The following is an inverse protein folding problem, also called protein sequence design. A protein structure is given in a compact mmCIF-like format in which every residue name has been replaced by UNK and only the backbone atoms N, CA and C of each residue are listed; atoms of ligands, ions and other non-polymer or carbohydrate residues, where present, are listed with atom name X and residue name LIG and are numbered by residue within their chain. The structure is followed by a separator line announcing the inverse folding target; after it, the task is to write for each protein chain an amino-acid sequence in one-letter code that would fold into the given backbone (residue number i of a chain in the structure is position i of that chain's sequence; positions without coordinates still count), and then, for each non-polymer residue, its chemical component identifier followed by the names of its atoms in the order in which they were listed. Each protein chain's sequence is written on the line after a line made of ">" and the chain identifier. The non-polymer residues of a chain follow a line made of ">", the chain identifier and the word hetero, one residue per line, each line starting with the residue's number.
data_IF_616508356381
#
_entry.id   IF_616508356381
#
_cell.length_a   1.000
_cell.length_b   1.000
_cell.length_c   1.000
_cell.angle_alpha   90.00
_cell.angle_beta   90.00
_cell.angle_gamma   90.00
#
_symmetry.space_group_name_H-M   'P 1'
#
loop_
_entity.id
_entity.type
_entity.pdbx_description
1 polymer ?
#
# COMPACT_ATOMS: atom_id res chain seq x y z
N UNK A 1 42.81 -34.03 44.23
CA UNK A 1 41.90 -33.63 43.55
C UNK A 1 41.74 -32.83 42.30
N UNK A 2 41.15 -32.98 41.12
CA UNK A 2 40.88 -32.31 40.25
C UNK A 2 39.95 -33.45 39.14
N UNK A 3 38.91 -34.05 39.12
CA UNK A 3 37.90 -34.55 38.34
C UNK A 3 36.84 -34.22 38.48
N UNK A 4 36.17 -32.97 38.07
CA UNK A 4 34.81 -32.57 37.82
C UNK A 4 34.56 -31.62 37.15
N UNK A 5 35.40 -31.18 36.44
CA UNK A 5 35.04 -29.83 35.28
C UNK A 5 34.46 -30.30 34.12
N UNK A 6 34.79 -31.66 33.14
CA UNK A 6 34.64 -31.90 32.32
C UNK A 6 33.19 -32.37 31.85
N UNK A 7 32.02 -32.56 32.85
CA UNK A 7 30.95 -32.75 33.14
C UNK A 7 29.75 -32.17 32.56
N UNK A 8 30.07 -30.93 32.77
CA UNK A 8 29.25 -29.70 32.87
C UNK A 8 29.12 -29.02 31.60
N UNK A 9 30.32 -28.84 30.70
CA UNK A 9 30.40 -28.29 29.08
C UNK A 9 30.11 -29.35 27.96
N UNK A 10 30.19 -30.71 28.60
CA UNK A 10 29.63 -31.49 27.21
C UNK A 10 28.37 -31.55 27.34
N UNK A 11 27.29 -31.34 28.21
CA UNK A 11 25.75 -31.36 28.24
C UNK A 11 25.02 -30.28 28.02
N UNK A 12 26.41 -29.02 27.66
CA UNK A 12 25.42 -27.98 27.55
C UNK A 12 25.56 -28.33 25.96
N UNK A 13 27.01 -28.13 25.36
CA UNK A 13 27.04 -28.46 23.99
C UNK A 13 25.92 -29.45 23.54
N UNK A 14 25.85 -30.33 24.33
CA UNK A 14 24.38 -30.97 23.13
C UNK A 14 23.41 -30.75 23.25
N UNK A 15 22.72 -29.86 24.04
CA UNK A 15 21.78 -29.21 24.54
C UNK A 15 21.86 -28.07 23.11
N UNK A 16 22.59 -27.05 22.68
CA UNK A 16 22.42 -26.30 21.43
C UNK A 16 22.69 -27.18 20.20
N UNK A 17 23.43 -28.33 20.17
CA UNK A 17 23.03 -28.79 18.90
C UNK A 17 22.06 -29.18 18.44
N UNK A 18 21.26 -29.93 19.56
CA UNK A 18 19.86 -30.39 19.52
C UNK A 18 19.22 -29.30 19.10
N UNK A 19 18.75 -28.04 19.45
CA UNK A 19 17.97 -27.05 19.03
C UNK A 19 18.26 -26.53 18.07
N UNK A 20 19.50 -26.63 17.18
CA UNK A 20 20.06 -26.36 15.87
C UNK A 20 19.71 -27.40 14.79
N UNK A 21 19.39 -28.56 15.37
CA UNK A 21 19.32 -30.01 14.48
C UNK A 21 17.76 -30.33 14.27
N UNK A 22 17.31 -29.42 15.47
CA UNK A 22 15.53 -29.57 15.10
C UNK A 22 14.56 -29.26 14.02
N UNK A 23 15.61 -28.20 13.49
CA UNK A 23 14.30 -27.57 12.61
C UNK A 23 14.64 -27.58 10.88
N UNK A 24 15.63 -28.57 10.75
CA UNK A 24 15.84 -28.99 9.53
C UNK A 24 15.47 -30.23 8.95
N UNK A 25 14.34 -30.69 9.19
CA UNK A 25 13.81 -32.01 9.21
C UNK A 25 11.79 -31.39 8.55
N UNK A 26 11.31 -30.44 8.64
CA UNK A 26 10.26 -29.81 7.39
C UNK A 26 10.69 -30.40 6.26
N UNK A 27 10.33 -31.42 5.84
CA UNK A 27 10.09 -32.03 4.37
C UNK A 27 9.29 -30.87 3.17
N UNK A 28 9.85 -30.48 1.99
CA UNK A 28 8.55 -29.73 1.43
C UNK A 28 7.11 -30.59 1.03
N UNK A 29 6.47 -29.12 1.54
CA UNK A 29 5.35 -29.83 1.19
C UNK A 29 4.59 -30.25 0.03
N UNK A 30 4.39 -31.64 -0.16
CA UNK A 30 3.94 -32.05 -1.32
C UNK A 30 3.41 -31.07 -2.35
N UNK A 31 3.27 -31.05 -3.71
CA UNK A 31 3.39 -30.07 -4.55
C UNK A 31 1.67 -30.32 -5.09
N UNK A 32 0.86 -31.17 -4.83
CA UNK A 32 -0.07 -31.29 -5.12
C UNK A 32 -1.70 -31.40 -3.91
N UNK A 33 -1.19 -30.34 -3.06
CA UNK A 33 -2.70 -29.69 -1.92
C UNK A 33 -2.81 -28.21 -2.74
N UNK A 34 -3.66 -27.68 -2.25
CA UNK A 34 -4.28 -26.74 -2.57
C UNK A 34 -3.33 -25.67 -1.68
N UNK A 35 -3.33 -24.63 -1.52
CA UNK A 35 -1.87 -23.75 -0.64
C UNK A 35 -2.95 -23.97 0.50
N UNK A 36 -3.17 -24.84 1.97
CA UNK A 36 -3.49 -23.99 3.09
C UNK A 36 -2.26 -23.35 3.12
N UNK A 37 -3.06 -21.81 3.35
CA UNK A 37 -2.04 -20.97 4.05
C UNK A 37 -2.01 -21.50 5.42
N UNK A 38 -0.56 -21.22 5.86
CA UNK A 38 -0.48 -21.29 7.79
C UNK A 38 -1.08 -20.18 8.23
N UNK A 39 -2.12 -20.82 8.81
CA UNK A 39 -3.02 -19.16 9.70
C UNK A 39 -1.91 -19.94 11.03
N UNK A 40 -0.86 -18.67 10.88
CA UNK A 40 -0.40 -18.93 12.28
C UNK A 40 -0.86 -18.51 13.22
N UNK A 41 -1.54 -19.49 14.22
CA UNK A 41 -2.72 -18.68 15.42
C UNK A 41 -1.81 -17.64 15.90
N UNK A 42 -2.21 -16.78 15.75
CA UNK A 42 -1.93 -15.03 16.96
C UNK A 42 -1.78 -14.49 15.72
N UNK A 43 -2.16 -14.34 14.68
CA UNK A 43 -2.19 -13.31 13.35
C UNK A 43 -3.73 -12.64 13.40
N UNK A 44 -4.37 -13.04 14.11
CA UNK A 44 -6.03 -12.57 13.80
C UNK A 44 -6.57 -11.13 14.02
N UNK A 45 -5.88 -10.50 12.91
CA UNK A 45 -6.41 -9.09 13.48
C UNK A 45 -6.16 -7.98 13.30
N UNK A 46 -4.57 -8.01 13.99
CA UNK A 46 -3.77 -7.26 13.83
C UNK A 46 -3.39 -6.03 12.57
N UNK A 47 -2.79 -5.14 12.78
CA UNK A 47 -2.42 -4.19 11.81
C UNK A 47 -1.48 -4.81 10.71
N UNK A 48 -0.28 -5.77 11.07
CA UNK A 48 0.43 -6.72 10.04
C UNK A 48 -0.24 -7.84 9.93
N UNK A 49 -1.32 -8.27 10.10
CA UNK A 49 -1.64 -9.62 8.87
C UNK A 49 -2.30 -9.18 7.49
N UNK A 50 -2.62 -8.18 7.23
CA UNK A 50 -2.95 -8.11 6.01
C UNK A 50 -1.73 -7.20 5.43
N UNK A 51 -0.48 -6.87 6.00
CA UNK A 51 0.87 -6.76 5.18
C UNK A 51 1.45 -7.61 5.10
N UNK A 52 1.74 -8.89 6.24
CA UNK A 52 1.72 -9.99 6.26
C UNK A 52 1.06 -10.87 4.95
N UNK A 53 -0.09 -11.20 4.71
CA UNK A 53 -0.59 -11.50 3.67
C UNK A 53 -0.53 -11.35 2.65
N UNK A 54 -0.17 -10.17 1.79
CA UNK A 54 0.47 -9.28 0.42
C UNK A 54 1.64 -9.27 0.49
N UNK A 55 2.73 -9.70 1.34
CA UNK A 55 4.04 -9.69 1.65
C UNK A 55 3.87 -11.28 0.89
N UNK A 56 3.70 -12.44 1.37
CA UNK A 56 3.34 -13.68 1.40
C UNK A 56 3.02 -13.69 -0.32
N UNK A 57 2.40 -12.83 -0.72
CA UNK A 57 1.67 -13.23 -2.11
C UNK A 57 2.62 -12.78 -3.11
N UNK A 58 3.60 -11.99 -2.72
CA UNK A 58 4.30 -10.74 -3.43
C UNK A 58 6.09 -11.62 -3.70
N UNK A 59 6.15 -11.76 -2.14
CA UNK A 59 8.08 -12.20 -2.39
C UNK A 59 8.01 -13.11 -2.98
N UNK A 60 9.66 -13.09 -3.12
CA UNK A 60 10.29 -14.07 -4.23
C UNK A 60 10.43 -15.45 -3.32
N UNK A 61 10.44 -16.83 -3.82
CA UNK A 61 10.89 -17.71 -2.76
C UNK A 61 11.94 -18.26 -2.99
N UNK A 62 12.87 -17.36 -3.67
CA UNK A 62 14.02 -17.39 -3.55
C UNK A 62 14.95 -16.59 -2.44
N UNK A 63 14.39 -15.72 -2.55
CA UNK A 63 15.44 -14.51 -1.83
C UNK A 63 14.29 -14.14 -0.91
N UNK A 64 12.90 -14.27 -0.73
CA UNK A 64 11.84 -13.98 0.36
C UNK A 64 12.15 -12.85 0.78
N UNK A 65 12.14 -11.76 -0.71
CA UNK A 65 12.05 -10.38 -0.63
C UNK A 65 11.45 -10.24 -1.72
N UNK A 66 10.43 -8.91 -2.15
CA UNK A 66 9.33 -8.35 -2.98
C UNK A 66 11.03 -8.07 -4.30
N UNK A 67 10.04 -8.44 -5.19
CA UNK A 67 11.52 -7.86 -6.13
C UNK A 67 10.96 -6.70 -6.68
N UNK A 68 12.16 -5.45 -7.01
CA UNK A 68 12.12 -4.22 -7.02
C UNK A 68 11.42 -3.83 -8.77
N UNK A 69 10.40 -3.47 -8.72
CA UNK A 69 9.65 -3.30 -9.50
C UNK A 69 8.84 -3.92 -10.09
N UNK A 70 8.45 -5.24 -9.40
CA UNK A 70 7.89 -6.18 -9.56
C UNK A 70 6.50 -5.79 -10.56
N UNK A 71 5.55 -4.95 -9.62
CA UNK A 71 4.38 -4.32 -10.24
C UNK A 71 4.23 -4.04 -11.76
N UNK A 72 5.25 -3.07 -12.08
CA UNK A 72 5.65 -2.57 -13.15
C UNK A 72 6.21 -3.35 -14.11
N UNK A 73 6.95 -4.38 -13.49
CA UNK A 73 6.96 -5.52 -14.47
C UNK A 73 5.86 -6.56 -14.95
N UNK A 74 5.21 -7.01 -13.89
CA UNK A 74 3.64 -6.98 -14.10
C UNK A 74 2.77 -6.90 -14.78
N UNK A 75 2.50 -5.39 -15.23
CA UNK A 75 2.06 -4.59 -15.80
C UNK A 75 2.18 -4.76 -17.45
N UNK A 76 3.54 -4.68 -17.41
CA UNK A 76 4.24 -4.76 -18.85
C UNK A 76 4.15 -6.27 -19.52
N UNK A 77 4.02 -7.38 -18.45
CA UNK A 77 3.59 -8.55 -19.15
C UNK A 77 2.20 -8.62 -19.42
N UNK A 78 1.69 -8.01 -18.19
CA UNK A 78 0.01 -8.27 -18.59
C UNK A 78 -0.07 -7.03 -19.89
N UNK A 79 -0.07 -6.02 -20.21
CA UNK A 79 0.09 -5.84 -21.60
C UNK A 79 0.63 -6.17 -22.59
N UNK A 80 1.03 -7.17 -22.94
CA UNK A 80 1.61 -7.96 -23.88
C UNK A 80 1.11 -9.76 -24.06
N UNK A 81 0.01 -10.13 -22.98
CA UNK A 81 -0.90 -10.88 -23.19
C UNK A 81 -1.90 -10.74 -23.85
N UNK A 82 -2.50 -11.82 -25.18
CA UNK A 82 -3.58 -11.37 -25.59
C UNK A 82 -4.65 -10.76 -25.16
N UNK A 83 -5.61 -9.63 -25.84
CA UNK A 83 -6.64 -9.66 -24.94
C UNK A 83 -7.71 -10.73 -25.24
N UNK A 84 -8.79 -11.07 -24.38
CA UNK A 84 -9.72 -11.98 -24.47
C UNK A 84 -10.36 -12.02 -25.75
N UNK A 85 -10.68 -10.63 -26.36
CA UNK A 85 -11.89 -10.26 -27.59
C UNK A 85 -11.08 -11.14 -28.47
N UNK A 86 -9.75 -11.34 -28.89
CA UNK A 86 -9.20 -12.01 -30.07
C UNK A 86 -8.98 -13.48 -29.79
N UNK A 87 -9.54 -14.20 -29.05
CA UNK A 87 -9.25 -15.42 -28.69
C UNK A 87 -10.63 -16.34 -28.69
N UNK A 88 -11.25 -17.34 -29.91
CA UNK A 88 -12.06 -17.80 -30.11
C UNK A 88 -12.59 -18.70 -29.26
N UNK A 89 -13.74 -18.24 -28.17
CA UNK A 89 -13.45 -19.27 -27.16
C UNK A 89 -14.51 -20.38 -28.29
N UNK A 90 -14.04 -21.92 -28.24
CA UNK A 90 -14.30 -22.85 -28.43
C UNK A 90 -15.51 -23.38 -27.40
N UNK A 91 -17.19 -23.42 -27.41
CA UNK A 91 -18.03 -24.14 -26.44
C UNK A 91 -18.00 -25.01 -27.09
N UNK A 92 -17.78 -26.32 -26.33
CA UNK A 92 -17.71 -27.68 -27.23
C UNK A 92 -19.65 -27.63 -27.26
N UNK A 93 -20.19 -27.82 -28.42
CA UNK A 93 -21.61 -27.99 -29.20
C UNK A 93 -22.30 -26.73 -29.32
N UNK A 94 -21.33 -25.54 -29.34
CA UNK A 94 -22.38 -24.66 -30.09
C UNK A 94 -21.72 -24.48 -31.72
N UNK A 95 -22.52 -24.56 -32.67
CA UNK A 95 -22.44 -24.18 -34.15
C UNK A 95 -21.83 -22.86 -34.13
N UNK A 96 -20.21 -22.68 -34.77
CA UNK A 96 -19.75 -21.88 -34.86
C UNK A 96 -20.29 -20.84 -35.51
N UNK A 97 -21.14 -19.91 -34.88
CA UNK A 97 -21.13 -18.35 -35.44
C UNK A 97 -20.14 -17.61 -34.71
N UNK A 98 -19.57 -17.34 -35.21
CA UNK A 98 -18.29 -16.19 -35.18
C UNK A 98 -18.74 -15.09 -34.46
N UNK A 99 -19.46 -15.20 -32.97
CA UNK A 99 -19.40 -13.61 -32.09
C UNK A 99 -18.31 -13.41 -31.45
N UNK A 100 -17.97 -12.31 -32.04
CA UNK A 100 -16.68 -11.91 -31.77
C UNK A 100 -17.46 -11.32 -29.92
N UNK A 101 -16.78 -12.41 -29.45
CA UNK A 101 -17.43 -12.13 -27.75
C UNK A 101 -16.50 -10.70 -27.58
N UNK A 102 -17.12 -9.36 -27.66
CA UNK A 102 -16.57 -8.25 -26.69
C UNK A 102 -16.99 -8.03 -25.11
N UNK A 103 -15.69 -7.88 -24.45
CA UNK A 103 -16.16 -7.69 -23.00
C UNK A 103 -16.56 -6.07 -22.99
N UNK A 104 -17.92 -5.96 -22.79
CA UNK A 104 -18.39 -4.94 -21.65
C UNK A 104 -18.48 -4.94 -20.94
N UNK A 105 -18.30 -3.62 -20.05
CA UNK A 105 -17.84 -3.28 -18.72
C UNK A 105 -19.66 -3.49 -18.34
N UNK A 106 -20.08 -4.39 -17.63
CA UNK A 106 -21.36 -4.51 -17.16
C UNK A 106 -22.21 -3.33 -15.82
N UNK A 107 -20.67 -3.11 -15.23
CA UNK A 107 -21.13 -2.06 -13.83
C UNK A 107 -20.56 -3.14 -12.86
N UNK A 108 -21.23 -2.85 -11.71
CA UNK A 108 -21.78 -1.59 -11.17
C UNK A 108 -21.46 -0.13 -11.69
N UNK A 109 -21.79 0.87 -12.32
CA UNK A 109 -21.04 2.38 -12.63
C UNK A 109 -21.46 2.87 -11.60
N UNK A 110 -22.28 2.82 -10.74
CA UNK A 110 -22.35 3.66 -9.51
C UNK A 110 -22.18 2.94 -8.25
N UNK A 111 -21.23 2.50 -8.09
CA UNK A 111 -20.92 1.71 -6.71
C UNK A 111 -19.10 2.80 -7.01
N UNK A 112 -19.12 3.36 -6.27
CA UNK A 112 -18.09 4.45 -5.88
C UNK A 112 -16.88 3.61 -5.08
N UNK A 113 -15.61 3.78 -5.17
CA UNK A 113 -14.61 3.44 -4.47
C UNK A 113 -14.82 4.12 -2.77
N UNK A 114 -14.05 4.06 -1.93
CA UNK A 114 -13.75 4.34 -0.49
C UNK A 114 -13.48 6.08 -0.76
N UNK A 115 -13.75 7.14 -1.18
CA UNK A 115 -12.97 8.50 -1.02
C UNK A 115 -12.79 8.87 0.10
N UNK A 116 -11.83 9.52 0.59
CA UNK A 116 -11.25 10.11 1.87
C UNK A 116 -10.74 11.24 1.87
N UNK A 117 -10.19 11.78 0.97
CA UNK A 117 -9.84 12.83 0.81
C UNK A 117 -10.19 13.62 -0.46
N UNK A 118 -10.98 14.97 -0.31
CA UNK A 118 -11.48 15.76 -1.55
C UNK A 118 -10.84 17.26 -1.53
N UNK A 119 -10.45 17.78 -2.20
CA UNK A 119 -9.82 19.25 -1.81
C UNK A 119 -10.27 19.72 -3.34
N UNK A 120 -11.32 20.80 -3.09
CA UNK A 120 -11.15 21.83 -4.50
C UNK A 120 -9.82 23.35 -3.98
N UNK A 121 -9.70 23.37 -5.77
CA UNK A 121 -8.45 24.18 -5.82
C UNK A 121 -8.82 25.85 -5.23
N UNK A 122 -8.15 26.06 -4.67
CA UNK A 122 -8.16 27.67 -3.90
C UNK A 122 -8.20 28.88 -5.17
N UNK A 123 -7.66 28.40 -6.44
CA UNK A 123 -7.25 29.55 -7.28
C UNK A 123 -8.38 29.37 -8.25
N UNK A 124 -8.72 27.81 -8.64
CA UNK A 124 -9.84 27.47 -9.68
C UNK A 124 -10.54 26.19 -9.11
N UNK A 125 -12.37 27.13 -8.53
CA UNK A 125 -13.70 26.27 -8.31
C UNK A 125 -13.40 25.04 -9.09
N UNK A 126 -13.06 24.99 -10.89
CA UNK A 126 -13.56 23.73 -11.25
C UNK A 126 -12.51 22.86 -11.41
N UNK A 127 -11.25 23.06 -10.79
CA UNK A 127 -10.32 22.23 -10.72
C UNK A 127 -10.70 21.03 -9.03
N UNK A 128 -10.67 20.04 -8.71
CA UNK A 128 -10.86 19.28 -7.83
C UNK A 128 -9.82 18.45 -7.54
N UNK A 129 -8.99 17.58 -6.75
CA UNK A 129 -8.81 16.64 -6.56
C UNK A 129 -9.55 15.60 -5.41
N UNK A 130 -9.69 14.10 -5.43
CA UNK A 130 -9.35 13.01 -5.21
C UNK A 130 -9.47 12.25 -4.47
N UNK A 131 -8.83 11.64 -3.62
CA UNK A 131 -7.97 11.04 -3.10
C UNK A 131 -8.74 9.49 -2.61
N UNK A 132 -8.40 8.16 -3.46
CA UNK A 132 -9.33 7.02 -3.16
C UNK A 132 -8.33 5.90 -2.21
N UNK A 133 -8.83 5.18 -1.42
CA UNK A 133 -8.33 3.75 -0.89
C UNK A 133 -7.40 3.45 -1.43
N UNK A 134 -8.16 2.60 -2.80
CA UNK A 134 -7.33 1.84 -3.10
C UNK A 134 -6.63 2.13 -4.53
N UNK A 135 -8.09 3.66 -4.97
CA UNK A 135 -8.28 4.33 -6.68
C UNK A 135 -7.05 5.50 -6.73
N UNK A 136 -5.96 5.91 -5.75
CA UNK A 136 -4.97 6.66 -5.83
C UNK A 136 -5.78 8.13 -6.16
N UNK A 137 -4.73 9.10 -6.61
CA UNK A 137 -5.67 10.32 -6.57
C UNK A 137 -6.07 11.00 -8.18
N UNK A 138 -7.23 11.66 -7.81
CA UNK A 138 -8.03 11.64 -9.48
C UNK A 138 -8.00 13.17 -9.29
N UNK A 139 -8.13 13.68 -10.36
CA UNK A 139 -7.97 15.11 -10.77
C UNK A 139 -9.09 15.45 -11.58
N UNK A 140 -9.78 16.80 -11.72
CA UNK A 140 -10.96 17.08 -12.35
C UNK A 140 -10.64 18.59 -12.57
N UNK A 141 -10.99 19.15 -13.74
CA UNK A 141 -10.71 20.30 -14.17
C UNK A 141 -12.33 20.72 -14.60
N UNK A 142 -13.01 20.19 -14.45
CA UNK A 142 -14.83 20.54 -15.18
C UNK A 142 -15.50 20.53 -14.22
N UNK A 143 -15.37 20.38 -12.82
CA UNK A 143 -15.94 20.45 -11.37
C UNK A 143 -17.19 18.79 -11.57
N UNK A 144 -16.18 17.82 -11.69
CA UNK A 144 -16.06 16.13 -11.65
C UNK A 144 -17.10 15.63 -12.60
N UNK A 145 -17.23 16.63 -13.82
CA UNK A 145 -17.87 15.78 -15.21
C UNK A 145 -17.10 14.98 -15.94
N UNK A 146 -15.73 14.84 -16.01
CA UNK A 146 -14.80 14.07 -16.19
C UNK A 146 -13.62 14.29 -15.56
N UNK A 147 -12.67 12.87 -14.99
CA UNK A 147 -11.66 12.84 -13.80
C UNK A 147 -10.81 11.75 -14.91
N UNK A 148 -9.43 12.37 -14.32
CA UNK A 148 -8.30 11.90 -14.93
C UNK A 148 -7.26 11.21 -13.61
N UNK A 149 -6.82 10.17 -13.82
CA UNK A 149 -5.90 9.53 -12.71
C UNK A 149 -4.51 10.13 -12.70
N UNK A 150 -3.80 10.89 -11.69
CA UNK A 150 -2.92 11.72 -11.22
C UNK A 150 -1.90 10.58 -10.69
N UNK A 151 -2.05 9.36 -9.80
CA UNK A 151 -1.29 8.83 -9.24
C UNK A 151 -0.21 7.71 -10.63
N UNK A 152 0.77 7.61 -10.70
CA UNK A 152 1.66 6.51 -11.28
C UNK A 152 1.15 5.01 -11.25
N UNK A 153 1.16 4.15 -11.99
CA UNK A 153 1.07 2.83 -11.38
C UNK A 153 2.22 1.90 -10.40
N UNK A 154 3.20 2.92 -10.17
CA UNK A 154 4.25 2.34 -9.27
C UNK A 154 4.00 2.73 -7.93
N UNK A 155 3.23 3.89 -8.16
CA UNK A 155 2.98 4.63 -6.97
C UNK A 155 1.86 3.79 -5.57
N UNK A 156 2.17 4.11 -4.52
CA UNK A 156 1.14 3.47 -3.24
C UNK A 156 -0.44 4.61 -4.19
N UNK A 157 -1.50 3.45 -3.96
CA UNK A 157 -2.78 4.22 -3.99
C UNK A 157 -4.04 4.32 -3.14
N UNK A 158 -3.51 4.02 -2.00
CA UNK A 158 -4.09 4.33 -0.63
C UNK A 158 -4.19 5.39 -0.39
N UNK A 159 -4.88 6.49 -0.42
CA UNK A 159 -4.74 7.58 -0.56
C UNK A 159 -5.73 7.98 0.78
N UNK A 160 -5.72 8.52 1.96
CA UNK A 160 -6.02 8.62 3.18
C UNK A 160 -6.42 10.51 3.63
N UNK A 161 -5.80 11.51 3.23
CA UNK A 161 -6.53 12.32 2.91
C UNK A 161 -5.20 13.45 1.89
N UNK A 162 -5.80 14.23 1.44
CA UNK A 162 -5.33 15.69 0.19
C UNK A 162 -5.13 16.97 1.14
N UNK A 163 -3.97 17.78 1.18
CA UNK A 163 -4.56 19.16 1.04
C UNK A 163 -3.45 19.81 0.50
N UNK A 164 -4.12 21.32 -0.27
CA UNK A 164 -3.70 21.98 -0.89
C UNK A 164 -2.88 22.65 -0.01
N UNK A 165 -1.48 24.26 -0.41
CA UNK A 165 -1.03 24.64 0.18
C UNK A 165 -1.72 26.08 0.45
N UNK A 166 -2.26 26.86 1.42
CA UNK A 166 -3.36 27.80 1.19
C UNK A 166 -2.98 29.02 0.56
N UNK A 167 -1.02 29.38 1.16
CA UNK A 167 -0.26 30.89 0.27
C UNK A 167 -0.64 30.99 -0.71
N UNK A 168 -0.79 32.43 -0.41
CA UNK A 168 -0.36 33.27 -1.66
C UNK A 168 0.30 32.57 -2.50
N UNK A 169 0.83 32.08 -4.36
CA UNK A 169 2.31 31.96 -4.92
C UNK A 169 2.76 30.71 -4.07
N UNK A 170 1.68 29.53 -3.07
CA UNK A 170 2.25 28.10 -2.86
C UNK A 170 1.03 27.49 -3.37
N UNK A 171 -0.04 28.20 -3.86
CA UNK A 171 -1.40 26.75 -4.34
C UNK A 171 -1.20 25.91 -5.47
N UNK A 172 -0.22 25.72 -5.62
CA UNK A 172 0.49 24.71 -6.62
C UNK A 172 1.01 23.50 -6.04
N UNK A 173 1.17 23.98 -4.76
CA UNK A 173 1.82 22.98 -3.81
C UNK A 173 0.16 21.81 -3.19
N UNK A 174 0.91 20.77 -3.45
CA UNK A 174 -0.23 19.62 -2.56
C UNK A 174 0.51 18.23 -1.87
N UNK A 175 0.16 18.47 -0.93
CA UNK A 175 0.37 17.02 0.03
C UNK A 175 -0.88 16.22 0.23
N UNK A 176 -0.53 14.83 -0.05
CA UNK A 176 -1.18 13.49 0.52
C UNK A 176 -0.34 12.33 0.87
N UNK A 177 -1.55 12.21 1.96
CA UNK A 177 -1.06 11.08 2.72
C UNK A 177 -1.81 9.80 2.59
N UNK A 178 -0.78 8.71 3.14
CA UNK A 178 -1.24 7.37 3.08
C UNK A 178 -1.55 6.39 4.02
N UNK A 179 -2.19 5.09 3.65
CA UNK A 179 -2.89 4.15 4.19
C UNK A 179 -3.99 4.77 4.86
N UNK A 180 -4.48 3.05 5.52
CA UNK A 180 -5.74 3.39 6.11
C UNK A 180 -5.93 2.27 7.22
N UNK A 181 -5.99 2.34 8.82
CA UNK A 181 -5.83 1.50 9.23
C UNK A 181 -7.04 0.63 9.62
N UNK A 182 -7.76 1.58 10.07
CA UNK A 182 -9.27 1.65 10.25
C UNK A 182 -10.40 1.86 8.71
N UNK A 183 -10.60 0.52 8.43
CA UNK A 183 -11.74 0.92 7.25
C UNK A 183 -12.91 1.17 7.66
N UNK A 184 -13.97 1.03 7.04
CA UNK A 184 -15.31 0.86 6.85
C UNK A 184 -15.84 -0.05 6.80
N UNK A 185 -15.50 -1.16 6.92
CA UNK A 185 -15.68 -2.44 6.33
C UNK A 185 -16.80 -2.89 7.79
N UNK A 186 -17.34 -3.39 7.33
CA UNK A 186 -18.47 -4.31 8.28
C UNK A 186 -17.61 -5.45 9.18
N UNK A 187 -17.10 -5.36 10.24
CA UNK A 187 -16.88 -6.78 10.62
C UNK A 187 -15.18 -6.59 11.04
N UNK A 188 -15.02 -4.99 10.79
CA UNK A 188 -13.64 -4.50 10.92
C UNK A 188 -12.65 -4.62 11.84
N UNK A 189 -12.08 -5.48 12.20
CA UNK A 189 -10.71 -5.92 12.74
C UNK A 189 -9.64 -6.06 11.23
N UNK A 190 -9.94 -5.50 10.06
CA UNK A 190 -9.41 -6.13 9.39
C UNK A 190 -9.03 -5.72 7.71
N UNK A 191 -9.43 -4.43 7.59
CA UNK A 191 -9.27 -4.10 6.29
C UNK A 191 -8.04 -2.84 6.06
N UNK A 192 -7.09 -3.35 6.69
CA UNK A 192 -5.82 -1.80 6.74
C UNK A 192 -5.68 -1.85 5.43
N UNK A 193 -5.28 -0.68 4.31
CA UNK A 193 -4.37 -0.39 3.25
C UNK A 193 -3.29 0.16 3.67
N UNK A 194 -2.59 -0.43 3.38
CA UNK A 194 -0.96 -0.07 3.72
C UNK A 194 -0.77 1.33 3.08
N UNK A 195 -0.34 2.05 3.73
CA UNK A 195 0.53 3.51 3.08
C UNK A 195 1.91 3.12 3.51
N UNK A 196 2.54 4.43 2.54
CA UNK A 196 4.37 4.41 2.89
C UNK A 196 4.66 6.23 2.58
N UNK A 197 4.12 6.80 3.74
CA UNK A 197 4.60 8.19 3.39
C UNK A 197 3.62 8.90 2.82
N UNK A 198 4.26 9.93 2.56
CA UNK A 198 3.07 11.68 2.18
C UNK A 198 3.93 11.53 1.17
N UNK A 199 3.01 11.95 -0.15
CA UNK A 199 3.44 12.64 -1.37
C UNK A 199 3.40 13.93 -1.38
N UNK A 200 3.78 14.75 -2.04
CA UNK A 200 4.00 16.28 -2.78
C UNK A 200 3.83 16.19 -4.25
N UNK A 201 3.17 17.32 -4.36
CA UNK A 201 3.07 17.68 -6.17
C UNK A 201 3.32 19.42 -5.55
N UNK A 202 4.49 19.57 -6.92
CA UNK A 202 4.67 21.20 -6.99
C UNK A 202 4.37 21.74 -7.87
N UNK A 203 3.14 21.00 -8.76
CA UNK A 203 2.67 21.15 -10.52
C UNK A 203 0.94 21.50 -10.31
N UNK A 204 0.37 21.73 -9.13
CA UNK A 204 -1.12 21.69 -9.10
C UNK A 204 -1.62 20.64 -9.11
N UNK A 205 -1.04 19.32 -8.65
CA UNK A 205 -1.66 18.12 -8.10
C UNK A 205 -1.37 16.81 -9.71
N UNK A 206 -0.68 17.13 -10.57
CA UNK A 206 -0.36 16.63 -12.09
C UNK A 206 0.66 15.42 -11.96
N UNK A 207 1.76 15.56 -10.91
CA UNK A 207 2.29 14.88 -10.27
C UNK A 207 3.26 14.95 -9.46
N UNK A 208 2.70 13.61 -8.93
CA UNK A 208 3.18 13.16 -7.41
C UNK A 208 4.59 12.79 -6.98
N UNK A 209 4.96 13.05 -6.23
CA UNK A 209 6.58 12.50 -5.75
C UNK A 209 6.20 11.99 -4.15
N UNK A 210 6.88 10.47 -4.05
CA UNK A 210 7.07 10.23 -2.38
C UNK A 210 7.69 11.03 -1.30
N UNK A 211 7.81 11.96 -0.99
CA UNK A 211 8.52 12.21 0.53
C UNK A 211 9.76 11.28 0.78
N UNK A 212 10.69 11.06 0.75
CA UNK A 212 11.88 10.17 1.01
C UNK A 212 11.61 9.67 2.40
N UNK A 213 11.70 10.95 3.49
CA UNK A 213 11.90 10.71 4.56
C UNK A 213 10.81 10.22 5.24
N UNK A 214 9.97 10.16 4.83
CA UNK A 214 8.40 9.68 5.37
C UNK A 214 8.54 8.14 4.93
N UNK A 215 9.31 7.57 4.02
CA UNK A 215 8.87 6.01 3.57
C UNK A 215 9.72 5.57 3.98
N UNK A 216 9.89 4.07 4.39
CA UNK A 216 10.45 2.85 5.05
C UNK A 216 11.08 1.84 4.07
N UNK A 217 9.36 1.87 2.86
CA UNK A 217 9.77 0.61 1.78
C UNK A 217 9.79 -0.50 2.31
N UNK A 218 9.38 -1.08 3.64
CA UNK A 218 8.98 -2.42 3.95
C UNK A 218 7.99 -2.34 3.85
N UNK A 219 7.08 -3.56 2.46
CA UNK A 219 5.66 -3.57 2.90
C UNK A 219 5.55 -4.32 3.85
N UNK A 220 5.82 -5.39 4.82
CA UNK A 220 5.44 -6.88 5.52
C UNK A 220 5.56 -6.40 6.74
N UNK A 221 6.12 -4.81 6.94
CA UNK A 221 5.96 -4.22 8.47
C UNK A 221 5.43 -3.15 8.49
N UNK A 222 4.92 -2.91 10.33
CA UNK A 222 4.73 -1.70 10.44
C UNK A 222 5.70 -1.37 11.16
N UNK A 223 6.51 -0.66 10.75
CA UNK A 223 7.80 0.09 11.30
C UNK A 223 7.53 1.40 11.50
N UNK A 224 6.99 2.02 10.47
CA UNK A 224 6.95 3.85 10.92
C UNK A 224 5.27 4.36 10.62
N UNK A 225 5.18 4.74 11.60
CA UNK A 225 3.50 5.66 12.30
C UNK A 225 3.01 6.56 10.79
N UNK A 226 3.78 7.02 9.93
CA UNK A 226 3.98 7.20 8.87
C UNK A 226 3.12 6.28 7.73
N UNK A 227 3.08 4.95 8.14
CA UNK A 227 2.67 3.93 7.27
C UNK A 227 1.20 4.11 7.80
N UNK A 228 0.74 5.03 8.30
CA UNK A 228 -0.95 5.01 8.40
C UNK A 228 -1.19 6.22 9.07
N UNK A 229 -1.71 7.07 8.12
CA UNK A 229 -1.91 8.79 8.44
C UNK A 229 -3.50 9.13 8.00
N UNK A 230 -3.96 9.67 8.64
CA UNK A 230 -5.48 9.96 8.65
C UNK A 230 -5.84 11.15 7.96
N UNK A 231 -5.05 11.98 8.48
CA UNK A 231 -5.46 13.83 8.12
C UNK A 231 -4.19 14.68 7.90
N UNK A 232 -3.99 15.35 6.53
CA UNK A 232 -2.78 16.38 6.70
C UNK A 232 -3.51 17.85 6.66
N UNK A 233 -2.58 18.82 6.82
CA UNK A 233 -3.08 20.30 6.84
C UNK A 233 -1.97 20.80 6.89
N UNK A 234 -1.69 22.11 6.57
CA UNK A 234 -0.90 23.19 5.66
C UNK A 234 -1.40 24.27 6.51
N UNK A 235 -0.28 24.61 7.28
CA UNK A 235 -0.84 26.25 8.43
C UNK A 235 -0.74 27.13 7.71
N UNK A 236 -2.00 28.12 7.22
CA UNK A 236 -2.18 28.97 5.94
C UNK A 236 -1.26 29.92 6.21
N UNK A 237 -0.63 30.37 6.95
CA UNK A 237 0.28 31.18 7.35
C UNK A 237 1.99 31.29 7.14
N UNK A 238 1.99 30.54 8.16
CA UNK A 238 3.22 29.84 8.28
C UNK A 238 4.02 28.51 7.09
N UNK A 239 3.09 28.69 6.73
CA UNK A 239 3.10 26.93 5.50
C UNK A 239 3.75 25.43 6.50
N UNK A 240 3.73 25.17 7.72
CA UNK A 240 3.95 24.15 8.66
C UNK A 240 3.51 23.23 8.41
N UNK A 241 3.37 22.24 7.83
CA UNK A 241 2.63 20.69 7.22
C UNK A 241 2.59 19.97 8.62
N UNK A 242 1.59 19.48 8.96
CA UNK A 242 1.19 18.55 9.87
C UNK A 242 0.23 17.31 9.56
N UNK A 243 0.96 16.48 9.78
CA UNK A 243 0.25 15.20 10.12
C UNK A 243 -0.46 14.66 11.06
N UNK A 244 -1.76 13.71 10.66
CA UNK A 244 -2.20 12.58 11.92
C UNK A 244 -1.82 11.50 11.79
N UNK A 245 -1.14 10.71 12.35
CA UNK A 245 -0.92 9.32 12.27
C UNK A 245 -1.21 8.39 13.15
N UNK A 246 -0.99 7.40 13.03
CA UNK A 246 -1.19 6.13 14.11
C UNK A 246 -0.32 6.54 15.55
N UNK A 247 -1.26 7.16 16.04
CA UNK A 247 -0.95 7.54 17.91
C UNK A 247 -0.26 9.00 17.85
N UNK A 248 0.35 9.42 16.90
CA UNK A 248 1.67 10.35 16.49
C UNK A 248 1.05 11.64 15.79
N UNK A 249 1.48 12.86 16.10
CA UNK A 249 1.17 14.14 14.96
C UNK A 249 2.71 14.35 14.81
N UNK A 250 2.77 14.43 13.46
CA UNK A 250 4.02 15.07 12.83
C UNK A 250 3.81 16.65 12.79
N UNK A 251 5.18 17.14 12.54
CA UNK A 251 5.18 18.96 12.08
C UNK A 251 6.09 19.08 11.53
N UNK A 252 6.10 19.26 10.38
CA UNK A 252 7.39 20.11 9.06
C UNK A 252 7.55 21.17 8.94
N UNK A 253 8.74 22.01 8.92
CA UNK A 253 8.29 23.17 9.29
C UNK A 253 9.23 23.67 7.85
N UNK A 254 9.53 23.19 6.98
CA UNK A 254 10.68 23.00 5.55
C UNK A 254 10.13 22.21 4.05
N UNK A 255 8.42 22.32 4.56
CA UNK A 255 7.50 22.14 3.25
C UNK A 255 7.66 20.64 3.03
N UNK A 256 7.58 19.28 4.03
CA UNK A 256 8.21 18.38 3.85
C UNK A 256 9.27 17.25 4.17
N UNK A 257 10.65 18.08 4.00
CA UNK A 257 12.10 17.71 3.77
C UNK A 257 11.59 17.06 5.41
N UNK A 258 12.00 17.67 6.35
CA UNK A 258 12.16 16.93 7.46
C UNK A 258 10.74 17.21 8.58
N UNK A 259 10.46 16.28 9.23
CA UNK A 259 9.59 15.82 10.39
C UNK A 259 9.93 15.66 11.94
N UNK A 260 9.35 16.36 12.72
CA UNK A 260 9.31 16.18 13.84
C UNK A 260 8.07 15.44 14.69
N UNK A 261 7.91 14.78 15.99
CA UNK A 261 7.02 14.52 16.58
C UNK A 261 6.34 15.31 17.44
N UNK A 262 5.15 15.94 17.18
CA UNK A 262 4.87 17.14 18.38
C UNK A 262 3.79 16.79 19.55
N UNK A 263 2.89 15.60 18.89
CA UNK A 263 2.24 15.14 20.11
C UNK A 263 2.68 13.24 19.61
N UNK A 264 2.11 12.79 20.86
CA UNK A 264 2.39 10.71 20.74
C UNK A 264 3.17 10.27 20.51
N UNK A 265 3.72 9.13 21.05
CA UNK A 265 5.15 8.18 21.08
C UNK A 265 4.93 7.00 20.43
#
# INVERSE_FOLDING_TARGET
>A
MKKNELTGTFFILIFIISFIVGDFNKSPSNPGKPFEHPVEEGIEGGPNSRLIFEWLRLKSPITNEIPDGIKFRSLKYAKSIPKANHLPIRMKGAQSNQSNLEWTLRGPYNVGGRTRGVVIDKMDPNTILAGGISGGIWRTEDRGQSWAKMTKNQQLHSVSSIVQDPRDGKTNIWYATTGELRGNSAGARGAPFRGDGIYKSIDNGYNWELISSTSTNTPELFDNYLNYSWRIKVHPTTGHVFTASFGTIYKSEDEGTTWNVILGN
#
